data_IF_210096041464
#
_entry.id   IF_210096041464
#
_cell.length_a   1.000
_cell.length_b   1.000
_cell.length_c   1.000
_cell.angle_alpha   90.00
_cell.angle_beta   90.00
_cell.angle_gamma   90.00
#
_symmetry.space_group_name_H-M   'P 1'
#
loop_
_entity.id
_entity.type
_entity.pdbx_description
1 polymer ?
#
# COMPACT_ATOMS: atom_id res chain seq x y z
N UNK A 1 -31.51 16.29 -23.58
CA UNK A 1 -30.32 15.70 -22.79
C UNK A 1 -29.75 16.31 -21.67
N UNK A 2 -29.49 16.19 -20.37
CA UNK A 2 -28.76 16.87 -19.61
C UNK A 2 -27.26 17.05 -20.30
N UNK A 3 -26.92 18.76 -19.56
CA UNK A 3 -25.42 18.40 -19.88
C UNK A 3 -24.73 17.55 -19.37
N UNK A 4 -23.45 16.96 -20.00
CA UNK A 4 -22.20 15.61 -19.45
C UNK A 4 -22.13 16.00 -18.18
N UNK A 5 -21.77 16.79 -17.58
CA UNK A 5 -21.37 17.63 -16.37
C UNK A 5 -22.33 17.23 -14.93
N UNK A 6 -23.22 17.56 -14.88
CA UNK A 6 -24.19 17.08 -14.24
C UNK A 6 -24.46 15.33 -14.52
N UNK A 7 -24.89 15.33 -15.36
CA UNK A 7 -24.81 13.55 -15.40
C UNK A 7 -23.61 12.61 -14.72
N UNK A 8 -22.05 13.01 -15.07
CA UNK A 8 -21.56 12.53 -14.35
C UNK A 8 -21.14 13.05 -12.87
N UNK A 9 -21.34 14.08 -12.22
CA UNK A 9 -21.79 14.83 -10.94
C UNK A 9 -22.83 13.67 -10.24
N UNK A 10 -23.82 13.33 -10.80
CA UNK A 10 -24.97 12.93 -10.26
C UNK A 10 -24.65 10.77 -10.00
N UNK A 11 -23.64 10.39 -10.81
CA UNK A 11 -23.31 9.32 -10.61
C UNK A 11 -22.47 9.16 -9.70
N UNK A 12 -21.06 10.10 -9.55
CA UNK A 12 -20.12 9.99 -8.80
C UNK A 12 -20.91 10.04 -7.23
N UNK A 13 -22.05 11.18 -6.76
CA UNK A 13 -21.94 11.39 -5.62
C UNK A 13 -23.53 10.03 -5.18
N UNK A 14 -24.05 9.66 -6.13
CA UNK A 14 -24.79 8.59 -5.98
C UNK A 14 -24.50 7.54 -4.95
N UNK A 15 -22.90 7.28 -5.83
CA UNK A 15 -22.36 5.77 -5.34
C UNK A 15 -21.71 6.36 -3.88
N UNK A 16 -20.94 7.62 -3.43
CA UNK A 16 -20.13 7.79 -2.40
C UNK A 16 -21.16 6.99 -0.81
N UNK A 17 -21.91 7.59 -0.66
CA UNK A 17 -22.80 6.73 0.33
C UNK A 17 -22.81 5.41 0.42
N UNK A 18 -22.24 4.39 -1.04
CA UNK A 18 -22.81 3.19 -0.94
C UNK A 18 -20.99 3.23 -0.84
N UNK A 19 -20.10 3.36 -1.59
CA UNK A 19 -18.91 3.11 -1.04
C UNK A 19 -18.53 3.35 0.77
N UNK A 20 -19.23 4.22 1.46
CA UNK A 20 -18.84 4.31 2.39
C UNK A 20 -19.63 3.67 3.61
N UNK A 21 -20.27 2.67 3.37
CA UNK A 21 -21.48 1.51 3.54
C UNK A 21 -20.46 0.17 3.27
N UNK A 22 -19.82 0.27 2.01
CA UNK A 22 -18.64 -0.90 2.10
C UNK A 22 -17.77 -0.89 2.78
N UNK A 23 -17.08 0.15 2.89
CA UNK A 23 -15.97 0.14 3.00
C UNK A 23 -15.92 0.04 4.76
N UNK A 24 -17.19 0.42 5.19
CA UNK A 24 -17.27 0.42 6.72
C UNK A 24 -17.80 -0.95 7.36
N UNK A 25 -18.40 -1.40 6.43
CA UNK A 25 -19.12 -3.28 6.34
C UNK A 25 -17.13 -3.74 6.57
N UNK A 26 -16.56 -3.65 5.46
CA UNK A 26 -15.23 -4.34 5.05
C UNK A 26 -14.57 -4.14 6.41
N UNK A 27 -14.25 -2.92 6.62
CA UNK A 27 -13.32 -2.30 7.65
C UNK A 27 -13.69 -3.39 9.32
N UNK A 28 -15.04 -3.34 9.83
CA UNK A 28 -15.40 -3.94 10.58
C UNK A 28 -15.11 -5.62 10.71
N UNK A 29 -15.20 -5.98 9.66
CA UNK A 29 -15.44 -7.49 9.41
C UNK A 29 -13.75 -7.55 9.47
N UNK A 30 -12.65 -6.99 8.64
CA UNK A 30 -11.41 -7.01 8.42
C UNK A 30 -10.49 -6.63 9.86
N UNK A 31 -11.05 -5.46 10.21
CA UNK A 31 -9.78 -5.41 11.20
C UNK A 31 -10.12 -5.43 12.26
N UNK A 32 -10.74 -5.49 12.78
CA UNK A 32 -11.46 -6.53 14.17
C UNK A 32 -10.60 -8.05 13.92
N UNK A 33 -10.81 -8.44 13.40
CA UNK A 33 -10.78 -9.93 13.26
C UNK A 33 -8.93 -10.36 12.97
N UNK A 34 -8.59 -9.02 11.97
CA UNK A 34 -7.11 -9.62 12.42
C UNK A 34 -6.15 -9.28 13.28
N UNK A 35 -6.58 -8.78 14.54
CA UNK A 35 -5.75 -8.42 15.61
C UNK A 35 -5.33 -7.15 15.70
N UNK A 36 -5.64 -5.87 14.80
CA UNK A 36 -4.84 -4.72 14.26
C UNK A 36 -4.70 -4.00 15.60
N UNK A 37 -3.77 -2.93 15.87
CA UNK A 37 -4.03 -2.07 16.80
C UNK A 37 -5.01 -1.40 17.33
N UNK A 38 -6.32 -1.06 17.88
CA UNK A 38 -7.37 -0.86 18.42
C UNK A 38 -7.41 0.97 19.12
N UNK A 39 -6.15 1.40 18.86
CA UNK A 39 -6.15 2.58 19.15
C UNK A 39 -6.91 3.18 18.42
N UNK A 40 -7.44 4.73 18.93
CA UNK A 40 -8.52 5.20 17.96
C UNK A 40 -7.90 5.84 16.54
N UNK A 41 -6.71 6.36 16.95
CA UNK A 41 -5.25 7.40 15.90
C UNK A 41 -4.84 6.13 14.83
N UNK A 42 -4.82 4.64 15.46
CA UNK A 42 -4.86 3.50 14.06
C UNK A 42 -5.81 3.07 13.03
N UNK A 43 -6.96 3.01 14.04
CA UNK A 43 -8.58 2.26 13.66
C UNK A 43 -8.45 3.87 12.83
N UNK A 44 -8.86 4.58 13.25
CA UNK A 44 -9.31 6.01 12.14
C UNK A 44 -8.67 6.33 10.92
N UNK A 45 -7.32 6.13 11.11
CA UNK A 45 -6.32 5.82 10.45
C UNK A 45 -6.39 5.49 9.10
N UNK A 46 -6.83 4.19 9.57
CA UNK A 46 -6.48 2.71 8.60
C UNK A 46 -8.06 2.51 8.04
N UNK A 47 -9.24 3.23 8.66
CA UNK A 47 -10.37 3.28 8.49
C UNK A 47 -10.51 4.05 6.60
N UNK A 48 -9.77 5.41 7.18
CA UNK A 48 -9.90 6.44 6.20
C UNK A 48 -8.96 6.31 4.84
N UNK A 49 -7.89 5.07 5.21
CA UNK A 49 -7.24 4.23 3.66
C UNK A 49 -8.38 3.48 3.24
N UNK A 50 -8.91 3.29 3.89
CA UNK A 50 -10.19 1.95 3.47
C UNK A 50 -11.19 2.61 2.74
N UNK A 51 -11.53 3.89 3.42
CA UNK A 51 -12.44 5.07 2.10
C UNK A 51 -11.94 5.47 0.89
N UNK A 52 -10.70 5.48 0.93
CA UNK A 52 -10.26 6.19 0.07
C UNK A 52 -9.49 4.86 -1.29
N UNK A 53 -9.46 3.87 -0.81
CA UNK A 53 -8.81 2.60 -1.60
C UNK A 53 -10.53 2.74 -2.60
N UNK A 54 -11.26 2.64 -1.55
CA UNK A 54 -13.07 2.45 -2.50
C UNK A 54 -13.41 3.44 -3.35
N UNK A 55 -12.92 5.00 -3.23
CA UNK A 55 -13.14 5.56 -3.82
C UNK A 55 -11.64 5.62 -5.19
N UNK A 56 -10.49 5.28 -5.34
CA UNK A 56 -9.45 4.71 -5.73
C UNK A 56 -9.87 3.69 -6.93
N UNK A 57 -10.29 2.25 -6.36
CA UNK A 57 -10.80 1.66 -7.56
C UNK A 57 -12.06 1.97 -8.51
N UNK A 58 -13.15 2.38 -7.69
CA UNK A 58 -14.07 3.04 -8.38
C UNK A 58 -14.18 4.27 -9.55
N UNK A 59 -12.89 4.80 -8.91
CA UNK A 59 -12.20 5.94 -9.95
C UNK A 59 -11.80 5.35 -11.06
N UNK A 60 -10.98 4.68 -11.11
CA UNK A 60 -9.96 3.53 -12.21
C UNK A 60 -11.33 3.11 -13.18
N UNK A 61 -12.36 2.15 -12.36
CA UNK A 61 -12.60 1.52 -13.02
C UNK A 61 -13.79 2.43 -13.70
N UNK A 62 -14.33 3.66 -13.31
CA UNK A 62 -15.08 4.61 -14.55
C UNK A 62 -14.59 5.31 -15.31
N UNK A 63 -12.55 5.23 -15.78
CA UNK A 63 -12.35 5.99 -15.97
C UNK A 63 -12.06 5.21 -17.17
N UNK A 64 -11.83 3.80 -17.12
CA UNK A 64 -11.51 2.66 -17.72
C UNK A 64 -12.89 2.66 -18.88
N UNK A 65 -14.09 2.39 -18.28
CA UNK A 65 -15.72 2.24 -18.68
C UNK A 65 -15.94 3.24 -19.57
N UNK A 66 -15.43 4.81 -18.94
CA UNK A 66 -15.85 6.13 -19.70
C UNK A 66 -14.79 6.06 -21.23
N UNK A 67 -13.74 5.37 -21.51
CA UNK A 67 -12.52 5.30 -22.27
C UNK A 67 -13.61 4.10 -23.38
N UNK A 68 -13.59 3.06 -22.64
CA UNK A 68 -13.95 1.79 -23.71
C UNK A 68 -15.46 1.99 -24.41
N UNK A 69 -15.54 1.38 -25.54
CA UNK A 69 -16.69 0.98 -26.29
C UNK A 69 -17.90 0.33 -26.21
N UNK A 70 -17.37 -0.89 -25.09
CA UNK A 70 -18.69 -1.46 -24.69
C UNK A 70 -17.96 -2.37 -23.69
N UNK A 71 -19.02 -2.76 -22.53
CA UNK A 71 -18.94 -2.95 -21.01
C UNK A 71 -17.53 -4.88 -20.93
N UNK A 72 -17.89 -5.07 -21.96
CA UNK A 72 -16.82 -6.23 -22.06
C UNK A 72 -15.52 -6.18 -22.36
N UNK A 73 -15.44 -4.82 -22.88
CA UNK A 73 -13.84 -4.61 -23.24
C UNK A 73 -13.08 -4.23 -21.81
N UNK A 74 -14.21 -3.44 -21.37
CA UNK A 74 -13.69 -2.56 -19.84
C UNK A 74 -13.37 -3.77 -18.94
N UNK A 75 -14.38 -4.81 -18.92
CA UNK A 75 -14.45 -5.41 -17.85
C UNK A 75 -12.79 -6.78 -17.97
N UNK A 76 -11.84 -6.45 -19.12
CA UNK A 76 -11.27 -7.55 -19.60
C UNK A 76 -9.65 -6.35 -19.28
N UNK A 77 -9.56 -5.31 -19.81
CA UNK A 77 -8.76 -4.36 -19.29
C UNK A 77 -8.44 -3.75 -17.92
N UNK A 78 -9.87 -3.34 -17.17
CA UNK A 78 -9.85 -3.06 -15.90
C UNK A 78 -8.88 -4.10 -15.22
N UNK A 79 -8.97 -5.63 -14.86
CA UNK A 79 -7.76 -6.50 -14.18
C UNK A 79 -6.23 -6.35 -14.56
N UNK A 80 -6.39 -6.24 -15.59
CA UNK A 80 -4.82 -5.73 -16.16
C UNK A 80 -4.34 -4.53 -15.75
N UNK A 81 -4.86 -3.27 -15.84
CA UNK A 81 -4.62 -2.12 -15.02
C UNK A 81 -4.27 -2.31 -13.80
N UNK A 82 -5.27 -2.60 -12.57
CA UNK A 82 -5.21 -3.10 -11.77
C UNK A 82 -3.79 -4.02 -11.08
N UNK A 83 -3.50 -5.26 -11.49
CA UNK A 83 -2.80 -5.81 -11.94
C UNK A 83 -1.23 -5.44 -11.63
N UNK A 84 -1.15 -4.74 -12.82
CA UNK A 84 -0.04 -3.59 -12.96
C UNK A 84 0.64 -3.12 -11.99
N UNK A 85 -0.79 -1.99 -11.39
CA UNK A 85 -0.16 -0.97 -10.84
C UNK A 85 -0.19 -1.98 -9.14
N UNK A 86 -1.21 -2.96 -9.17
CA UNK A 86 -1.11 -3.23 -7.58
C UNK A 86 0.78 -4.58 -7.27
N UNK A 87 0.90 -4.91 -8.87
CA UNK A 87 2.22 -5.27 -8.69
C UNK A 87 4.18 -4.45 -8.56
N UNK A 88 3.67 -3.00 -8.54
CA UNK A 88 4.65 -2.44 -8.64
C UNK A 88 4.41 -1.35 -7.46
N UNK A 89 3.51 -1.75 -6.42
CA UNK A 89 3.14 -0.89 -5.63
C UNK A 89 4.28 -0.98 -3.93
N UNK A 90 5.61 -1.39 -4.48
CA UNK A 90 6.34 -1.44 -3.56
C UNK A 90 6.44 -2.41 -2.36
N UNK A 91 5.19 -3.56 -1.92
CA UNK A 91 5.27 -4.00 -1.21
C UNK A 91 5.15 -5.69 -1.68
N UNK A 92 4.52 -5.90 -2.81
CA UNK A 92 5.16 -7.27 -3.67
C UNK A 92 6.22 -7.29 -4.02
N UNK A 93 7.38 -6.61 -4.58
CA UNK A 93 8.69 -6.19 -4.96
C UNK A 93 9.15 -4.88 -4.24
N UNK A 94 10.44 -5.26 -3.54
CA UNK A 94 11.27 -4.15 -2.69
C UNK A 94 11.67 -2.80 -3.99
N UNK A 95 11.25 -1.59 -3.40
CA UNK A 95 12.06 -0.82 -4.50
C UNK A 95 13.36 -1.11 -4.96
N UNK A 96 14.27 -1.92 -4.00
CA UNK A 96 15.48 -2.49 -4.91
C UNK A 96 15.77 -3.08 -5.52
N UNK A 97 14.35 -3.89 -5.74
CA UNK A 97 14.59 -5.02 -6.87
C UNK A 97 13.73 -4.32 -8.22
N UNK A 98 12.78 -3.77 -8.12
CA UNK A 98 12.52 -3.08 -9.33
C UNK A 98 13.56 -2.53 -10.04
N UNK A 99 13.54 -3.26 -11.75
CA UNK A 99 13.83 -2.78 -12.81
C UNK A 99 14.41 -0.93 -12.55
N UNK A 100 15.56 -0.38 -13.10
CA UNK A 100 15.39 0.68 -13.04
C UNK A 100 14.24 1.62 -13.63
N UNK A 101 14.43 1.55 -14.80
CA UNK A 101 13.28 1.96 -15.91
C UNK A 101 11.92 2.52 -15.05
N UNK A 102 11.44 0.66 -14.68
CA UNK A 102 10.35 0.66 -13.74
C UNK A 102 10.19 2.05 -12.41
N UNK A 103 11.41 1.35 -11.91
CA UNK A 103 12.12 2.08 -10.35
C UNK A 103 11.81 3.65 -10.54
N UNK A 104 12.03 4.44 -11.33
CA UNK A 104 12.47 5.59 -11.08
C UNK A 104 10.49 6.56 -11.46
N UNK A 105 9.70 6.08 -12.51
CA UNK A 105 8.06 6.33 -12.94
C UNK A 105 7.13 5.80 -11.80
N UNK A 106 6.81 3.97 -12.62
CA UNK A 106 6.01 3.49 -11.95
C UNK A 106 5.60 3.68 -10.59
N UNK A 107 6.75 3.52 -9.73
CA UNK A 107 6.43 3.44 -8.51
C UNK A 107 6.09 4.88 -7.65
N UNK A 108 5.88 5.80 -8.20
CA UNK A 108 5.46 7.07 -7.82
C UNK A 108 4.73 7.61 -8.57
N UNK A 109 4.04 6.95 -9.85
CA UNK A 109 2.95 7.30 -10.10
C UNK A 109 1.91 6.57 -9.43
N UNK A 110 2.16 4.93 -9.29
CA UNK A 110 1.08 4.43 -8.94
C UNK A 110 0.67 4.59 -7.35
N UNK A 111 -1.11 5.17 -7.15
CA UNK A 111 -1.62 5.26 -6.25
C UNK A 111 -1.64 4.24 -4.99
N UNK A 112 -1.25 2.92 -5.17
CA UNK A 112 -1.28 1.71 -4.59
C UNK A 112 -0.02 1.62 -4.06
N UNK A 113 0.64 2.29 -4.11
CA UNK A 113 2.14 2.44 -3.08
C UNK A 113 2.33 3.52 -2.21
N UNK A 114 1.19 4.14 -2.30
CA UNK A 114 1.26 5.02 -0.96
C UNK A 114 -0.36 4.47 0.16
N UNK A 115 -1.15 4.15 -0.71
CA UNK A 115 -1.90 3.49 -0.23
C UNK A 115 -1.34 2.56 0.83
N UNK A 116 -0.65 0.94 -0.01
CA UNK A 116 -0.42 0.24 1.15
C UNK A 116 1.10 0.72 1.56
N UNK A 117 1.67 1.38 1.76
CA UNK A 117 2.84 2.23 2.67
C UNK A 117 2.01 2.96 3.67
N UNK A 118 0.57 3.24 3.66
CA UNK A 118 0.23 4.37 4.73
C UNK A 118 -0.20 3.34 5.47
N UNK A 119 -1.22 2.04 5.00
CA UNK A 119 -1.58 1.39 5.48
C UNK A 119 -0.81 0.38 6.48
N UNK A 120 0.13 0.11 6.00
CA UNK A 120 1.60 -0.53 6.97
C UNK A 120 2.08 -0.11 8.04
N UNK A 121 2.58 1.46 7.42
CA UNK A 121 3.07 2.33 8.58
C UNK A 121 1.60 2.33 9.60
N UNK A 122 0.85 2.46 9.84
CA UNK A 122 -0.54 2.98 10.90
C UNK A 122 -0.77 1.02 11.54
N UNK A 123 -0.13 0.46 10.84
CA UNK A 123 -0.77 -1.04 11.31
C UNK A 123 0.55 -1.40 12.24
N UNK A 124 2.27 -1.82 11.64
CA UNK A 124 2.85 -2.25 12.36
C UNK A 124 4.24 -1.44 12.85
N UNK A 125 4.12 0.11 12.25
CA UNK A 125 5.38 0.97 13.02
C UNK A 125 5.78 0.63 14.43
N UNK A 126 5.07 0.58 15.15
CA UNK A 126 4.86 0.38 16.94
C UNK A 126 4.60 -0.86 17.21
N UNK A 127 4.90 -2.14 16.62
CA UNK A 127 4.54 -3.49 16.60
C UNK A 127 5.85 -4.03 16.99
N UNK A 128 6.22 -4.14 18.58
CA UNK A 128 7.76 -5.40 18.97
C UNK A 128 7.23 -6.80 17.89
N UNK A 129 8.21 -7.09 17.43
CA UNK A 129 8.77 -8.25 16.83
C UNK A 129 8.97 -9.26 17.95
N UNK A 130 8.42 -10.53 18.20
CA UNK A 130 8.88 -11.59 18.69
C UNK A 130 9.30 -12.94 18.23
N UNK A 131 10.56 -13.18 17.27
CA UNK A 131 10.34 -14.08 16.37
C UNK A 131 10.41 -15.67 17.42
N UNK A 132 9.35 -16.30 16.63
CA UNK A 132 9.65 -18.14 16.91
C UNK A 132 10.34 -18.62 16.80
N UNK A 133 10.85 -20.11 17.52
CA UNK A 133 11.94 -20.46 17.07
C UNK A 133 12.28 -21.04 15.70
N UNK A 134 11.12 -20.95 14.97
CA UNK A 134 11.57 -21.39 13.74
C UNK A 134 11.97 -19.94 12.65
N UNK A 135 11.51 -18.96 12.84
CA UNK A 135 12.19 -17.60 12.23
C UNK A 135 13.55 -17.05 12.87
N UNK A 136 14.09 -18.57 13.69
CA UNK A 136 15.49 -17.59 14.15
C UNK A 136 16.56 -18.06 13.26
N UNK A 137 17.39 -17.64 13.32
CA UNK A 137 18.65 -18.01 12.56
C UNK A 137 19.67 -18.35 13.58
N UNK A 138 19.76 -19.37 13.17
CA UNK A 138 20.75 -20.18 14.22
C UNK A 138 22.10 -20.67 13.64
N UNK A 139 23.01 -19.80 14.39
CA UNK A 139 24.36 -20.29 13.90
C UNK A 139 25.51 -20.68 14.95
N UNK A 140 27.05 -21.57 14.53
CA UNK A 140 27.83 -21.24 15.70
C UNK A 140 29.04 -20.46 15.58
N UNK A 141 29.07 -19.69 16.56
CA UNK A 141 30.44 -18.62 16.55
C UNK A 141 31.76 -19.26 16.23
N UNK A 142 32.49 -18.71 15.55
CA UNK A 142 34.07 -19.11 15.77
C UNK A 142 34.47 -19.57 17.08
N UNK A 143 35.62 -20.55 17.50
CA UNK A 143 36.15 -20.98 18.88
C UNK A 143 36.66 -19.49 19.76
N UNK A 144 36.17 -19.92 20.90
CA UNK A 144 36.59 -18.54 21.64
C UNK A 144 36.06 -16.96 21.61
N UNK A 145 34.50 -17.03 20.90
CA UNK A 145 33.99 -15.97 21.15
C UNK A 145 32.41 -16.27 21.07
N UNK A 146 32.05 -15.40 22.45
CA UNK A 146 30.56 -15.29 22.48
C UNK A 146 29.89 -14.98 21.04
N UNK A 147 28.01 -15.51 21.28
CA UNK A 147 27.38 -14.92 19.98
C UNK A 147 27.19 -12.89 20.14
N UNK A 148 27.05 -12.18 21.78
CA UNK A 148 27.40 -10.67 21.21
C UNK A 148 28.72 -10.77 20.80
N UNK A 149 30.10 -10.96 20.95
CA UNK A 149 30.99 -10.21 20.55
C UNK A 149 31.37 -10.44 19.07
N UNK A 150 30.59 -11.78 18.12
CA UNK A 150 30.34 -12.26 17.11
C UNK A 150 29.73 -11.52 16.08
N UNK A 151 28.35 -11.01 17.29
CA UNK A 151 27.51 -10.16 15.96
C UNK A 151 27.96 -8.56 16.71
N UNK A 152 28.62 -8.35 17.98
CA UNK A 152 28.33 -6.94 17.85
C UNK A 152 29.25 -5.88 16.70
N UNK A 153 30.29 -6.33 15.34
CA UNK A 153 30.08 -5.45 14.35
C UNK A 153 28.89 -6.02 13.50
N UNK A 154 28.15 -6.78 13.17
CA UNK A 154 27.15 -6.90 12.27
C UNK A 154 26.08 -5.87 13.14
N UNK A 155 25.75 -5.95 14.31
CA UNK A 155 24.87 -5.17 14.66
C UNK A 155 25.01 -3.51 15.24
N UNK A 156 26.56 -3.30 14.70
CA UNK A 156 26.83 -2.00 14.52
C UNK A 156 26.53 -1.31 12.53
N UNK A 157 26.63 -2.18 12.25
CA UNK A 157 26.22 -2.11 10.99
C UNK A 157 25.07 -2.57 9.87
N UNK A 158 24.85 -3.45 9.36
CA UNK A 158 23.71 -3.61 8.13
C UNK A 158 22.84 -4.71 9.27
N UNK A 159 23.13 -5.11 10.56
CA UNK A 159 22.60 -5.45 11.51
C UNK A 159 21.33 -5.44 13.03
N UNK A 160 21.87 -3.45 12.29
CA UNK A 160 21.29 -2.60 14.14
C UNK A 160 20.01 -3.19 14.10
N UNK A 161 19.22 -3.63 13.57
CA UNK A 161 17.59 -4.04 13.54
C UNK A 161 17.25 -5.64 14.08
N UNK A 162 18.54 -5.96 14.43
CA UNK A 162 18.65 -7.59 14.77
C UNK A 162 18.68 -7.93 16.27
N UNK A 163 18.17 -8.92 16.72
CA UNK A 163 17.81 -9.08 18.06
C UNK A 163 18.74 -10.52 18.74
N UNK A 164 19.10 -10.27 19.48
CA UNK A 164 20.26 -11.63 19.85
C UNK A 164 19.68 -12.30 21.47
N UNK A 165 18.77 -13.12 20.89
CA UNK A 165 17.93 -13.52 22.47
C UNK A 165 19.13 -14.22 23.41
N UNK A 166 20.02 -15.27 23.12
CA UNK A 166 21.12 -15.46 23.77
C UNK A 166 22.81 -14.83 23.79
N UNK A 167 23.35 -13.74 24.51
CA UNK A 167 24.30 -13.39 24.45
C UNK A 167 25.27 -13.91 24.61
N UNK A 168 25.55 -14.88 26.03
CA UNK A 168 26.55 -15.15 26.53
C UNK A 168 26.65 -16.59 25.87
N UNK A 169 26.09 -17.02 25.03
CA UNK A 169 26.18 -18.66 24.65
C UNK A 169 27.62 -18.67 23.83
N UNK A 170 28.06 -19.67 23.68
CA UNK A 170 29.23 -19.71 22.65
C UNK A 170 29.01 -20.61 21.51
N UNK A 171 27.69 -21.16 21.87
CA UNK A 171 27.01 -22.43 20.93
C UNK A 171 25.80 -22.43 20.57
N UNK A 172 24.72 -22.18 19.10
CA UNK A 172 23.40 -21.98 18.68
C UNK A 172 23.24 -20.40 19.15
N UNK A 173 23.83 -19.68 18.54
CA UNK A 173 23.27 -17.99 18.26
C UNK A 173 21.95 -18.19 18.26
N UNK A 174 21.15 -17.39 18.62
CA UNK A 174 19.55 -17.16 18.39
C UNK A 174 19.22 -15.82 17.73
N UNK A 175 19.26 -15.78 16.79
CA UNK A 175 19.48 -14.00 16.53
C UNK A 175 17.90 -14.03 15.47
N UNK A 176 16.98 -13.07 16.08
CA UNK A 176 15.92 -12.34 15.15
C UNK A 176 16.31 -11.17 14.43
N UNK A 177 15.71 -11.42 13.48
CA UNK A 177 15.95 -10.98 12.16
C UNK A 177 15.73 -9.10 12.37
N UNK A 178 14.70 -8.75 13.26
CA UNK A 178 13.76 -7.59 13.35
C UNK A 178 13.43 -7.40 14.63
N UNK A 179 13.69 -6.54 15.45
CA UNK A 179 13.41 -6.11 16.77
C UNK A 179 11.53 -5.42 16.91
N UNK A 180 11.93 -4.61 15.69
CA UNK A 180 10.71 -3.94 16.00
C UNK A 180 9.72 -3.61 14.60
N UNK A 181 8.52 -3.77 14.03
CA UNK A 181 7.61 -3.52 12.67
C UNK A 181 8.40 -2.44 11.84
N UNK A 182 8.72 -1.09 12.40
CA UNK A 182 9.50 -0.26 12.11
C UNK A 182 11.14 -0.94 10.97
N UNK A 183 11.41 -1.56 11.40
CA UNK A 183 12.64 -2.49 10.91
C UNK A 183 12.81 -3.12 9.66
N UNK A 184 11.31 -3.83 9.81
CA UNK A 184 10.66 -4.42 8.96
C UNK A 184 10.18 -3.10 7.66
N UNK A 185 9.77 -2.42 7.97
CA UNK A 185 9.43 -1.14 7.11
C UNK A 185 10.27 -0.32 6.15
N UNK A 186 11.40 -0.32 6.79
CA UNK A 186 12.71 0.29 6.58
C UNK A 186 13.22 -0.17 5.49
N UNK A 187 13.09 -1.45 5.14
CA UNK A 187 13.12 -2.31 4.12
C UNK A 187 12.71 -2.08 2.83
N UNK A 188 11.34 -2.04 2.99
CA UNK A 188 10.23 -1.43 2.11
C UNK A 188 10.25 0.22 1.81
N UNK A 189 11.34 0.70 2.21
CA UNK A 189 11.99 2.04 1.75
C UNK A 189 10.77 2.96 2.63
N UNK A 190 10.34 2.92 3.83
CA UNK A 190 9.59 3.21 4.61
C UNK A 190 10.51 3.76 5.84
N UNK A 191 10.75 5.09 5.59
CA UNK A 191 12.17 5.82 6.90
C UNK A 191 11.37 6.34 7.78
N UNK A 192 10.45 6.97 7.84
CA UNK A 192 9.48 7.30 9.57
C UNK A 192 8.32 6.84 9.27
N UNK A 193 7.64 6.74 10.41
CA UNK A 193 6.56 6.90 10.63
C UNK A 193 5.39 8.42 10.10
N UNK A 194 5.72 9.65 9.78
CA UNK A 194 5.04 10.56 9.01
C UNK A 194 4.48 10.04 8.05
N UNK A 195 5.50 9.41 6.97
CA UNK A 195 5.13 8.86 5.95
C UNK A 195 3.78 8.19 6.07
N UNK A 196 3.24 7.45 6.76
CA UNK A 196 1.84 7.44 7.05
C UNK A 196 0.96 8.09 6.79
N UNK A 197 0.86 9.34 7.47
CA UNK A 197 0.02 10.23 7.24
C UNK A 197 -0.24 11.16 6.10
N UNK A 198 1.34 11.14 5.58
CA UNK A 198 1.79 12.07 3.88
C UNK A 198 1.27 11.26 3.18
N UNK A 199 1.59 9.89 3.17
CA UNK A 199 1.02 8.88 2.01
C UNK A 199 -0.78 8.99 1.91
N UNK A 200 -1.03 9.04 2.82
CA UNK A 200 -2.87 8.71 2.92
C UNK A 200 -3.21 10.40 2.18
N UNK A 201 -2.29 11.21 2.50
CA UNK A 201 -2.72 12.55 2.01
C UNK A 201 -2.44 12.88 0.78
N UNK A 202 -0.95 12.00 0.13
CA UNK A 202 -1.26 11.97 -1.55
C UNK A 202 -2.18 10.67 -2.14
N UNK A 203 -2.73 9.55 -1.32
CA UNK A 203 -3.56 9.15 -1.92
C UNK A 203 -5.26 10.21 -2.29
N UNK A 204 -5.61 10.81 -1.42
CA UNK A 204 -6.59 11.44 -1.60
C UNK A 204 -6.76 13.01 -2.98
N UNK A 205 -4.98 13.23 -3.00
CA UNK A 205 -4.92 13.94 -4.47
C UNK A 205 -4.87 13.28 -5.75
N UNK A 206 -4.42 11.89 -5.36
CA UNK A 206 -4.70 10.75 -6.26
C UNK A 206 -6.11 10.51 -6.73
N UNK A 207 -6.72 10.45 -5.43
CA UNK A 207 -8.70 10.09 -5.56
C UNK A 207 -9.52 11.32 -6.46
N UNK A 208 -9.15 12.24 -6.26
CA UNK A 208 -9.39 13.69 -7.06
C UNK A 208 -8.66 13.78 -8.18
N UNK A 209 -7.97 13.50 -8.51
CA UNK A 209 -7.04 13.54 -9.66
C UNK A 209 -7.92 12.66 -10.73
N UNK A 210 -7.85 10.96 -10.41
CA UNK A 210 -8.81 10.00 -11.08
C UNK A 210 -10.16 10.31 -11.67
N UNK A 211 -10.96 11.13 -10.17
CA UNK A 211 -12.01 11.64 -10.63
C UNK A 211 -12.28 12.83 -11.41
N UNK A 212 -10.96 13.49 -11.34
CA UNK A 212 -11.05 14.71 -12.59
C UNK A 212 -10.89 13.86 -13.53
N UNK A 213 -9.71 13.14 -14.22
CA UNK A 213 -9.31 12.18 -15.07
C UNK A 213 -11.21 11.77 -16.31
N UNK A 214 -11.96 10.96 -15.38
CA UNK A 214 -13.38 11.03 -15.43
C UNK A 214 -13.91 11.54 -16.24
N UNK A 215 -13.74 13.22 -15.71
CA UNK A 215 -14.87 14.28 -16.41
C UNK A 215 -13.86 14.40 -17.59
N UNK A 216 -12.41 14.69 -17.61
CA UNK A 216 -11.36 15.19 -18.63
C UNK A 216 -12.14 13.53 -19.46
N UNK A 217 -12.46 12.53 -19.53
CA UNK A 217 -12.62 11.31 -20.86
C UNK A 217 -14.03 11.33 -21.01
N UNK A 218 -14.62 11.93 -20.15
CA UNK A 218 -16.44 12.09 -20.46
C UNK A 218 -16.82 13.00 -21.84
N UNK A 219 -15.73 14.30 -21.45
CA UNK A 219 -15.50 15.32 -22.24
C UNK A 219 -14.90 15.30 -23.50
N UNK A 220 -13.75 14.28 -23.93
CA UNK A 220 -13.05 13.92 -24.83
C UNK A 220 -13.92 12.73 -25.63
N UNK A 221 -14.91 12.01 -25.37
CA UNK A 221 -16.11 11.10 -25.30
C UNK A 221 -16.81 11.70 -26.35
N UNK A 222 -17.91 12.73 -25.43
CA UNK A 222 -18.51 13.87 -26.12
C UNK A 222 -18.30 14.77 -27.43
N UNK A 223 -16.62 14.87 -27.49
CA UNK A 223 -16.63 15.36 -28.67
C UNK A 223 -16.35 14.78 -29.94
N UNK A 224 -15.20 12.98 -29.60
CA UNK A 224 -15.66 12.40 -30.73
C UNK A 224 -17.07 11.69 -31.29
N UNK A 225 -18.12 11.20 -30.32
CA UNK A 225 -19.61 11.24 -30.45
C UNK A 225 -20.19 12.29 -31.62
N UNK A 226 -20.14 13.75 -31.20
CA UNK A 226 -20.35 14.51 -31.89
C UNK A 226 -19.57 14.93 -33.65
N UNK A 227 -18.41 14.40 -33.69
CA UNK A 227 -17.47 14.59 -35.12
C UNK A 227 -17.98 12.79 -36.02
N UNK A 228 -18.39 12.23 -35.56
CA UNK A 228 -19.03 10.94 -36.09
C UNK A 228 -20.36 11.04 -37.06
N UNK A 229 -21.14 12.13 -36.15
CA UNK A 229 -22.32 11.97 -36.62
C UNK A 229 -22.25 13.76 -38.44
N UNK A 230 -21.33 13.79 -37.95
CA UNK A 230 -20.61 15.10 -39.11
C UNK A 230 -20.12 14.72 -40.30
#
# INVERSE_FOLDING_TARGET
MYHWAPFVTGLIVSELPYLLICALLYFVCWYFTAGLPTGAGHAGSVFFVVVMYEGLYTGIGQMIAAYTPNAVFASLVNPLVITTLVSFCGVMVPYSQIVPFWRYWMYFIDPFNYLMSSLLVFTTWDKPVHCKPEELAVFDPPSNMTCAEYLSEYQSGMGVATNLLNPDDSASCQVCQYTSGADYLRSLNLKEGYYGLRNAGIVVVFVIGIYGLVYLMMKLRTKATKRAES
#
